data_IF_593694814040
#
_entry.id   IF_593694814040
#
_cell.length_a   1.000
_cell.length_b   1.000
_cell.length_c   1.000
_cell.angle_alpha   90.00
_cell.angle_beta   90.00
_cell.angle_gamma   90.00
#
_symmetry.space_group_name_H-M   'P 1'
#
loop_
_entity.id
_entity.type
_entity.pdbx_description
1 polymer ?
#
# COMPACT_ATOMS: atom_id res chain seq x y z
N UNK A 1 -4.52 9.43 -3.49
CA UNK A 1 -3.58 8.70 -3.87
C UNK A 1 -2.16 10.32 -4.23
N UNK A 2 -3.06 11.33 -4.76
CA UNK A 2 -2.36 12.80 -5.54
C UNK A 2 -1.52 13.24 -4.90
N UNK A 3 -2.64 13.35 -3.39
CA UNK A 3 -2.27 14.54 -1.97
C UNK A 3 -1.02 13.28 -1.43
N UNK A 4 -1.13 12.29 -1.11
CA UNK A 4 0.08 11.07 -0.58
C UNK A 4 1.29 11.31 -1.23
N UNK A 5 1.49 11.54 -2.93
CA UNK A 5 2.40 11.59 -3.44
C UNK A 5 2.61 12.79 -3.90
N UNK A 6 2.36 14.01 -3.54
CA UNK A 6 2.55 15.17 -3.54
C UNK A 6 3.45 15.79 -1.94
N UNK A 7 2.76 15.11 -1.04
CA UNK A 7 3.45 15.00 0.11
C UNK A 7 5.13 14.31 0.14
N UNK A 8 4.84 12.95 -0.33
CA UNK A 8 6.18 12.00 -0.43
C UNK A 8 7.26 12.69 -1.32
N UNK A 9 6.73 13.73 -2.33
CA UNK A 9 7.32 14.24 -3.77
C UNK A 9 7.88 15.81 -3.12
N UNK A 10 7.30 16.48 -2.35
CA UNK A 10 7.43 18.02 -2.04
C UNK A 10 6.74 18.76 -2.52
N UNK A 11 5.92 18.16 -3.69
CA UNK A 11 5.46 19.21 -4.83
C UNK A 11 4.04 18.48 -5.76
N UNK A 12 3.20 19.47 -6.19
CA UNK A 12 2.58 18.82 -6.88
C UNK A 12 2.74 17.99 -8.24
N UNK A 13 1.57 17.36 -8.64
CA UNK A 13 2.47 17.25 -10.27
C UNK A 13 2.23 18.25 -11.16
N UNK A 14 3.45 18.56 -11.96
CA UNK A 14 3.72 19.19 -12.99
C UNK A 14 3.96 20.68 -12.29
N UNK A 15 3.97 20.67 -10.74
CA UNK A 15 3.98 22.07 -10.15
C UNK A 15 5.39 22.16 -9.96
N UNK A 16 6.12 23.92 -10.20
CA UNK A 16 7.78 24.04 -9.99
C UNK A 16 7.86 24.26 -8.41
N UNK A 17 8.18 23.65 -7.74
CA UNK A 17 8.51 23.87 -6.37
C UNK A 17 10.50 23.93 -5.98
N UNK A 18 11.01 24.27 -5.18
CA UNK A 18 12.41 24.32 -4.83
C UNK A 18 12.69 23.03 -3.81
N UNK A 19 11.72 22.80 -3.28
CA UNK A 19 11.47 21.45 -2.14
C UNK A 19 11.43 20.10 -3.10
N UNK A 20 11.11 20.21 -4.27
CA UNK A 20 10.65 18.98 -4.53
C UNK A 20 11.76 17.93 -4.73
N UNK A 21 11.65 16.66 -3.98
CA UNK A 21 12.66 15.76 -3.87
C UNK A 21 12.62 14.47 -4.74
N UNK A 22 11.38 14.59 -5.19
CA UNK A 22 11.34 13.14 -6.64
C UNK A 22 10.49 13.82 -7.79
N UNK A 23 10.84 13.10 -8.69
CA UNK A 23 9.77 13.35 -9.71
C UNK A 23 9.15 11.86 -10.21
N UNK A 24 8.03 12.04 -11.02
CA UNK A 24 6.66 11.17 -11.19
C UNK A 24 7.19 10.65 -12.26
N UNK A 25 7.40 8.90 -13.09
CA UNK A 25 7.50 8.56 -13.98
C UNK A 25 6.04 7.56 -14.55
N UNK A 26 5.10 7.94 -14.65
CA UNK A 26 3.78 7.60 -15.26
C UNK A 26 3.41 6.35 -13.99
N UNK A 27 2.88 5.06 -14.50
CA UNK A 27 2.22 3.93 -13.53
C UNK A 27 2.33 3.05 -13.51
N UNK A 28 2.15 2.03 -12.32
CA UNK A 28 2.15 0.89 -12.23
C UNK A 28 1.02 0.44 -12.38
N UNK A 29 0.55 -0.89 -13.01
CA UNK A 29 -1.10 -1.37 -12.98
C UNK A 29 -0.93 -2.70 -11.42
N UNK A 30 -1.71 -2.38 -11.13
CA UNK A 30 -2.08 -3.30 -9.69
C UNK A 30 -3.26 -3.82 -9.14
N UNK A 31 -3.52 -4.97 -9.45
CA UNK A 31 -5.05 -5.75 -8.83
C UNK A 31 -5.41 -5.39 -7.64
N UNK A 32 -6.07 -4.61 -7.34
CA UNK A 32 -6.33 -4.72 -5.90
C UNK A 32 -8.02 -5.33 -5.75
N UNK A 33 -7.99 -7.16 -4.86
CA UNK A 33 -8.82 -7.55 -4.84
C UNK A 33 -9.65 -6.63 -3.61
N UNK A 34 -11.27 -6.39 -3.90
CA UNK A 34 -12.33 -6.06 -2.81
C UNK A 34 -12.97 -7.01 -2.96
N UNK A 35 -13.90 -6.77 -1.73
CA UNK A 35 -14.91 -7.81 -1.33
C UNK A 35 -16.54 -7.08 -3.03
N UNK A 36 -15.98 -6.40 -3.73
CA UNK A 36 -17.01 -6.09 -4.42
C UNK A 36 -16.55 -6.36 -5.70
N UNK A 37 -14.64 -6.90 -5.89
CA UNK A 37 -14.31 -7.58 -6.98
C UNK A 37 -13.05 -7.15 -7.10
N UNK A 38 -12.76 -7.66 -8.06
CA UNK A 38 -10.87 -6.36 -8.34
C UNK A 38 -11.24 -5.22 -9.22
N UNK A 39 -10.01 -4.34 -8.40
CA UNK A 39 -9.87 -3.33 -8.96
C UNK A 39 -8.52 -3.00 -9.36
N UNK A 40 -8.61 -1.98 -10.29
CA UNK A 40 -7.46 -1.82 -11.24
C UNK A 40 -6.83 -0.82 -10.82
N UNK A 41 -5.82 -0.48 -10.26
CA UNK A 41 -4.97 0.45 -9.19
C UNK A 41 -4.01 0.74 -10.26
N UNK A 42 -4.07 2.12 -10.29
CA UNK A 42 -2.61 2.50 -11.29
C UNK A 42 -1.91 3.46 -10.02
N UNK A 43 -1.00 2.54 -9.76
CA UNK A 43 0.34 3.35 -9.09
C UNK A 43 1.14 4.05 -9.46
N UNK A 44 1.17 5.68 -9.06
CA UNK A 44 2.13 6.42 -9.43
C UNK A 44 3.78 5.45 -9.29
N UNK A 45 4.64 5.80 -10.26
CA UNK A 45 6.57 5.22 -10.36
C UNK A 45 6.81 6.91 -10.25
N UNK A 46 7.40 6.68 -8.85
CA UNK A 46 9.22 7.91 -8.50
C UNK A 46 10.22 7.78 -9.66
N UNK A 47 10.80 8.49 -9.44
CA UNK A 47 11.97 8.17 -10.14
C UNK A 47 12.96 8.31 -9.30
N UNK A 48 12.72 8.36 -7.99
CA UNK A 48 13.92 8.57 -7.08
C UNK A 48 13.34 8.36 -5.57
N UNK A 49 13.20 7.20 -5.22
CA UNK A 49 12.86 6.00 -4.13
C UNK A 49 11.47 5.30 -4.43
N UNK A 50 10.92 4.89 -3.46
CA UNK A 50 9.81 4.25 -3.79
C UNK A 50 7.93 4.76 -3.20
N UNK A 51 7.41 4.88 -3.73
CA UNK A 51 6.03 5.06 -3.30
C UNK A 51 4.74 3.68 -3.07
N UNK A 52 4.11 3.63 -1.74
CA UNK A 52 3.42 2.66 -1.82
C UNK A 52 1.58 3.04 -1.80
N UNK A 53 0.65 3.17 -1.67
CA UNK A 53 -0.09 3.88 -1.01
C UNK A 53 -0.94 3.56 0.27
N UNK A 54 -0.96 4.01 1.10
CA UNK A 54 -1.12 3.98 2.85
C UNK A 54 -2.29 3.15 2.66
N UNK A 55 -3.32 3.20 2.42
CA UNK A 55 -4.81 2.14 1.99
C UNK A 55 -4.79 1.47 1.48
N UNK A 56 -3.21 0.92 1.25
CA UNK A 56 -3.09 -0.74 0.68
C UNK A 56 -2.22 -1.40 1.97
N UNK A 57 -1.19 -0.58 2.45
CA UNK A 57 -0.74 -0.78 3.71
C UNK A 57 -1.28 -1.15 4.89
N UNK A 58 -2.44 -0.91 5.52
CA UNK A 58 -3.54 -1.46 6.04
C UNK A 58 -3.69 -2.64 5.98
N UNK A 59 -4.48 -3.13 4.35
CA UNK A 59 -4.67 -4.56 4.35
C UNK A 59 -3.46 -5.36 4.51
N UNK A 60 -2.32 -5.03 3.85
CA UNK A 60 -0.93 -5.77 4.61
C UNK A 60 -0.51 -6.22 5.80
N UNK A 61 -0.64 -5.16 6.94
CA UNK A 61 -0.90 -5.49 7.92
C UNK A 61 -1.82 -6.14 9.07
N UNK A 62 -3.27 -6.07 8.44
CA UNK A 62 -3.96 -6.84 8.61
C UNK A 62 -3.94 -8.01 8.40
N UNK A 63 -3.46 -8.65 7.25
CA UNK A 63 -2.98 -9.84 6.68
C UNK A 63 -2.13 -10.54 7.69
N UNK A 64 -1.17 -9.91 7.87
CA UNK A 64 0.39 -9.92 8.65
C UNK A 64 -0.15 -10.21 10.07
N UNK A 65 -1.27 -9.42 10.81
CA UNK A 65 -1.80 -9.68 12.29
C UNK A 65 -2.84 -11.12 12.44
N UNK A 66 -3.39 -11.09 11.18
CA UNK A 66 -4.15 -12.63 11.13
C UNK A 66 -3.35 -13.54 10.76
N UNK A 67 -1.92 -13.55 10.26
CA UNK A 67 -1.09 -14.78 9.83
C UNK A 67 -0.39 -15.15 11.40
N UNK A 68 -0.13 -13.79 12.35
CA UNK A 68 0.81 -13.89 13.10
C UNK A 68 0.12 -14.30 14.43
N UNK A 69 -1.61 -14.30 14.31
CA UNK A 69 -2.61 -14.45 15.32
C UNK A 69 -3.23 -16.27 14.84
N UNK A 70 -2.62 -16.66 13.56
CA UNK A 70 -3.08 -18.27 13.65
C UNK A 70 -1.49 -19.36 14.31
N UNK A 71 -0.29 -18.52 13.79
CA UNK A 71 0.90 -18.52 14.07
C UNK A 71 0.92 -18.62 15.74
N UNK A 72 0.42 -17.81 16.72
CA UNK A 72 0.27 -17.42 17.79
C UNK A 72 -0.98 -18.97 18.57
N UNK A 73 -1.64 -19.17 17.83
CA UNK A 73 -2.84 -20.17 18.14
C UNK A 73 -2.35 -21.67 17.85
N UNK A 74 -1.54 -21.86 17.03
CA UNK A 74 -1.22 -23.00 16.38
C UNK A 74 0.16 -23.13 17.76
N UNK A 75 0.92 -22.41 18.20
CA UNK A 75 2.03 -22.49 18.87
C UNK A 75 1.01 -22.68 20.81
N UNK A 76 -0.02 -22.30 20.95
CA UNK A 76 -0.71 -22.15 21.33
C UNK A 76 -1.92 -23.56 21.77
N UNK A 77 -1.46 -24.35 20.78
CA UNK A 77 -2.22 -25.81 20.94
C UNK A 77 -3.91 -25.43 20.96
N UNK A 78 -4.22 -24.20 20.30
CA UNK A 78 -5.62 -23.80 20.04
C UNK A 78 -6.07 -23.20 18.63
N UNK A 79 -6.77 -24.60 18.43
CA UNK A 79 -7.30 -24.74 16.79
C UNK A 79 -8.26 -23.87 16.58
N UNK A 80 -7.83 -22.47 15.39
CA UNK A 80 -9.14 -21.66 15.13
C UNK A 80 -9.85 -22.27 14.37
N UNK A 81 -9.59 -23.54 13.93
CA UNK A 81 -10.85 -24.39 12.68
C UNK A 81 -11.79 -25.29 13.74
N UNK A 82 -11.93 -25.33 14.81
CA UNK A 82 -12.57 -26.23 15.32
C UNK A 82 -12.63 -25.71 16.68
N UNK A 83 -13.72 -25.21 17.14
CA UNK A 83 -14.85 -25.29 18.00
C UNK A 83 -16.10 -24.80 17.25
#
# INVERSE_FOLDING_TARGET
MELEVGAATGAGYGEKSALRTAQRNGYRECDWETRAGTVELRIPKLRKGSYFPSFLELRRLAEKALTAVIQEAYVQGISPLGQ
#
